data_IF_865844611076
#
_entry.id   IF_865844611076
#
_cell.length_a   1.000
_cell.length_b   1.000
_cell.length_c   1.000
_cell.angle_alpha   90.00
_cell.angle_beta   90.00
_cell.angle_gamma   90.00
#
_symmetry.space_group_name_H-M   'P 1'
#
loop_
_entity.id
_entity.type
_entity.pdbx_description
1 polymer ?
#
# COMPACT_ATOMS: atom_id res chain seq x y z
N UNK A 1 15.53 -25.43 49.84
CA UNK A 1 16.55 -24.48 48.82
C UNK A 1 16.85 -25.68 47.93
N UNK A 2 16.88 -26.21 46.73
CA UNK A 2 16.17 -25.34 45.38
C UNK A 2 15.54 -26.23 45.08
N UNK A 3 13.98 -26.20 44.51
CA UNK A 3 12.97 -26.77 43.66
C UNK A 3 13.68 -27.12 42.00
N UNK A 4 14.16 -28.09 41.75
CA UNK A 4 14.03 -28.75 40.19
C UNK A 4 13.04 -28.72 39.16
N UNK A 5 12.86 -27.82 38.14
CA UNK A 5 11.36 -27.55 37.55
C UNK A 5 11.39 -29.08 36.40
N UNK A 6 10.58 -29.64 35.85
CA UNK A 6 10.34 -30.88 34.94
C UNK A 6 10.83 -30.63 33.82
N UNK A 7 10.96 -31.51 33.05
CA UNK A 7 11.62 -31.34 31.59
C UNK A 7 10.83 -31.61 30.48
N UNK A 8 10.37 -30.95 29.63
CA UNK A 8 9.52 -31.12 28.40
C UNK A 8 9.61 -32.68 28.01
N UNK A 9 7.85 -33.03 26.87
CA UNK A 9 8.59 -34.16 26.30
C UNK A 9 9.32 -34.08 24.67
N UNK A 10 9.48 -35.21 24.47
CA UNK A 10 10.51 -35.31 23.30
C UNK A 10 8.74 -35.30 21.80
N UNK A 11 9.53 -34.93 20.78
CA UNK A 11 8.45 -35.27 19.73
C UNK A 11 8.73 -36.35 18.99
N UNK A 12 7.22 -36.49 18.42
CA UNK A 12 6.95 -37.82 17.92
C UNK A 12 8.12 -38.31 16.67
N UNK A 13 8.32 -39.46 16.86
CA UNK A 13 9.06 -39.59 15.67
C UNK A 13 8.28 -40.19 14.08
N UNK A 14 9.32 -39.87 12.67
CA UNK A 14 8.39 -40.18 11.81
C UNK A 14 9.09 -41.75 11.44
N UNK A 15 8.70 -42.65 10.96
CA UNK A 15 8.92 -44.24 11.12
C UNK A 15 9.68 -44.79 10.53
N UNK A 16 9.90 -46.14 10.23
CA UNK A 16 11.10 -46.50 9.39
C UNK A 16 11.24 -46.76 8.05
N UNK A 17 12.17 -46.65 7.68
CA UNK A 17 12.16 -46.84 6.14
C UNK A 17 11.48 -48.05 5.00
N UNK A 18 11.30 -47.86 3.69
CA UNK A 18 10.93 -49.15 2.47
C UNK A 18 12.43 -49.65 2.11
N UNK A 19 12.37 -51.35 2.30
CA UNK A 19 13.77 -51.39 1.75
C UNK A 19 14.24 -51.17 0.20
N UNK A 20 15.50 -51.93 -0.20
CA UNK A 20 15.99 -51.73 -1.74
C UNK A 20 15.81 -52.76 -2.57
N UNK A 21 15.56 -52.32 -3.79
CA UNK A 21 15.97 -53.47 -4.87
C UNK A 21 15.75 -52.54 -6.25
N UNK A 22 17.39 -52.74 -7.07
CA UNK A 22 17.83 -52.21 -8.27
C UNK A 22 17.41 -53.60 -8.56
N UNK A 23 17.14 -53.42 -10.36
CA UNK A 23 17.96 -53.91 -11.21
C UNK A 23 18.50 -53.21 -12.55
N UNK A 24 19.44 -53.15 -12.97
CA UNK A 24 20.34 -52.55 -13.87
C UNK A 24 19.73 -52.39 -15.45
N UNK A 25 20.76 -51.20 -16.26
CA UNK A 25 20.24 -50.45 -16.98
C UNK A 25 20.81 -51.75 -18.59
N UNK A 26 20.84 -51.73 -19.71
CA UNK A 26 21.11 -51.81 -20.88
C UNK A 26 21.38 -50.45 -21.29
N UNK A 27 22.73 -50.31 -21.78
CA UNK A 27 23.12 -48.88 -22.05
C UNK A 27 22.65 -49.02 -23.80
N UNK A 28 21.79 -48.15 -24.16
CA UNK A 28 21.86 -47.52 -25.49
C UNK A 28 21.88 -46.38 -26.59
N UNK A 29 22.89 -45.86 -26.92
CA UNK A 29 23.17 -44.41 -26.89
C UNK A 29 22.65 -43.84 -28.53
N UNK A 30 21.72 -43.24 -28.73
CA UNK A 30 21.33 -42.95 -29.74
C UNK A 30 20.92 -41.38 -29.18
N UNK A 31 21.65 -40.06 -29.50
CA UNK A 31 21.19 -38.94 -30.74
C UNK A 31 20.56 -37.67 -29.79
N UNK A 32 20.22 -36.43 -29.76
CA UNK A 32 19.61 -35.53 -29.22
C UNK A 32 18.71 -35.51 -29.94
N UNK A 33 17.61 -35.15 -29.35
CA UNK A 33 16.14 -34.76 -29.86
C UNK A 33 15.80 -33.64 -28.54
N UNK A 34 15.41 -32.47 -29.06
CA UNK A 34 15.78 -31.26 -28.05
C UNK A 34 14.29 -32.04 -27.05
N UNK A 35 14.09 -31.24 -25.61
CA UNK A 35 13.43 -31.58 -24.85
C UNK A 35 12.37 -30.30 -25.52
N UNK A 36 10.75 -30.71 -25.85
CA UNK A 36 10.12 -29.72 -25.56
C UNK A 36 10.10 -29.34 -24.30
N UNK A 37 9.91 -27.85 -23.86
CA UNK A 37 9.80 -27.33 -22.73
C UNK A 37 8.60 -27.62 -22.46
N UNK A 38 7.99 -28.28 -20.80
CA UNK A 38 6.35 -28.11 -20.45
C UNK A 38 6.46 -26.89 -20.39
N UNK A 39 4.63 -26.45 -20.91
CA UNK A 39 4.91 -25.11 -20.91
C UNK A 39 4.20 -24.82 -19.64
N UNK A 40 5.00 -24.27 -18.39
CA UNK A 40 4.61 -23.63 -17.24
C UNK A 40 3.41 -22.87 -17.72
N UNK A 41 2.22 -23.30 -16.55
CA UNK A 41 1.11 -22.74 -16.89
C UNK A 41 2.08 -21.33 -16.38
N UNK A 42 1.90 -20.08 -16.64
CA UNK A 42 1.98 -18.97 -15.83
C UNK A 42 0.51 -18.43 -15.01
N UNK A 43 0.37 -18.21 -14.08
CA UNK A 43 -0.65 -17.70 -13.25
C UNK A 43 -1.34 -16.76 -13.75
N UNK A 44 -2.84 -17.15 -14.54
CA UNK A 44 -3.16 -16.42 -14.87
C UNK A 44 -3.66 -15.21 -14.00
N UNK A 45 -2.86 -14.06 -13.88
CA UNK A 45 -3.60 -12.87 -12.68
C UNK A 45 -4.80 -12.81 -13.43
N UNK A 46 -5.66 -13.39 -12.99
CA UNK A 46 -7.20 -12.58 -13.29
C UNK A 46 -7.79 -11.26 -13.03
N UNK A 47 -7.45 -10.26 -13.63
CA UNK A 47 -7.84 -8.80 -12.81
C UNK A 47 -8.90 -8.92 -11.64
N UNK A 48 -8.10 -8.40 -10.72
CA UNK A 48 -8.56 -8.04 -9.29
C UNK A 48 -9.57 -6.84 -10.18
N UNK A 49 -10.65 -6.77 -9.35
CA UNK A 49 -11.72 -5.66 -9.65
C UNK A 49 -11.12 -4.44 -9.26
N UNK A 50 -11.02 -3.96 -9.69
CA UNK A 50 -10.63 -2.29 -8.67
C UNK A 50 -11.69 -2.39 -7.73
N UNK A 51 -11.24 -1.85 -6.98
CA UNK A 51 -12.42 -1.42 -5.40
C UNK A 51 -12.60 -0.42 -6.40
N UNK A 52 -14.46 -0.23 -5.97
CA UNK A 52 -15.19 0.98 -6.49
C UNK A 52 -14.37 2.40 -6.47
N UNK A 53 -14.32 3.15 -7.14
CA UNK A 53 -13.47 4.53 -7.60
C UNK A 53 -14.20 4.89 -5.70
N UNK A 54 -13.84 5.22 -4.58
CA UNK A 54 -14.01 5.98 -3.26
C UNK A 54 -14.43 7.35 -3.69
N UNK A 55 -14.89 8.32 -2.95
CA UNK A 55 -14.85 9.94 -2.92
C UNK A 55 -13.53 10.38 -3.12
N UNK A 56 -13.48 11.24 -3.80
CA UNK A 56 -11.99 12.07 -4.35
C UNK A 56 -12.77 13.65 -4.08
N UNK A 57 -10.75 14.02 -3.71
CA UNK A 57 -11.22 15.55 -3.49
C UNK A 57 -9.85 15.90 -4.51
N UNK A 58 -9.99 16.96 -5.19
CA UNK A 58 -9.03 17.84 -6.06
C UNK A 58 -8.66 19.29 -5.75
N UNK A 59 -8.02 19.69 -5.49
CA UNK A 59 -7.35 21.21 -5.02
C UNK A 59 -6.46 21.61 -6.25
N UNK A 60 -6.35 22.30 -7.24
CA UNK A 60 -5.43 23.01 -7.82
C UNK A 60 -4.93 24.57 -8.18
N UNK A 61 -3.97 24.76 -7.98
CA UNK A 61 -3.92 26.08 -8.43
C UNK A 61 -3.13 26.08 -9.80
N UNK A 62 -1.63 27.36 -9.96
CA UNK A 62 -1.19 27.54 -11.17
C UNK A 62 0.24 26.56 -10.77
N UNK A 63 0.51 26.48 -9.67
CA UNK A 63 1.69 25.56 -9.59
C UNK A 63 1.45 24.35 -8.79
N UNK A 64 0.18 24.73 -7.67
CA UNK A 64 0.39 23.17 -6.57
C UNK A 64 -0.88 22.42 -6.95
N UNK A 65 -1.12 21.69 -6.38
CA UNK A 65 -1.97 20.28 -6.10
C UNK A 65 -2.33 20.04 -5.08
N UNK A 66 -3.44 19.21 -4.45
CA UNK A 66 -3.58 18.63 -3.56
C UNK A 66 -4.19 17.39 -4.16
N UNK A 67 -4.29 16.01 -4.03
CA UNK A 67 -5.05 15.15 -4.39
C UNK A 67 -5.33 13.92 -2.98
N UNK A 68 -6.68 13.92 -2.64
CA UNK A 68 -6.82 12.75 -1.45
C UNK A 68 -7.97 11.79 -2.57
N UNK A 69 -7.97 10.97 -1.95
CA UNK A 69 -8.39 9.37 -3.15
C UNK A 69 -8.12 8.33 -2.01
N UNK A 70 -8.60 6.91 -3.04
CA UNK A 70 -8.22 5.96 -2.33
C UNK A 70 -6.67 4.88 -2.11
N UNK A 71 -5.92 6.23 -3.05
CA UNK A 71 -4.28 5.56 -2.49
C UNK A 71 -4.11 6.57 -1.49
N UNK A 72 -3.94 7.54 -1.25
CA UNK A 72 -4.04 8.49 -0.42
C UNK A 72 -4.05 9.73 -0.40
N UNK A 73 -2.75 10.84 -0.04
CA UNK A 73 -2.87 11.86 -0.38
C UNK A 73 -1.42 12.54 -1.38
N UNK A 74 -1.89 13.01 -2.31
CA UNK A 74 -0.69 13.99 -2.94
C UNK A 74 -0.59 15.38 -3.29
N UNK A 75 0.69 15.59 -3.02
CA UNK A 75 1.04 16.77 -3.38
C UNK A 75 1.65 16.98 -4.06
N UNK A 76 1.48 17.99 -5.27
CA UNK A 76 2.01 18.52 -6.55
C UNK A 76 2.51 19.87 -6.04
N UNK A 77 4.44 20.20 -5.77
CA UNK A 77 4.05 21.54 -5.65
C UNK A 77 5.69 22.03 -7.29
N UNK A 78 5.24 22.79 -7.86
CA UNK A 78 5.64 23.37 -8.78
C UNK A 78 5.98 21.75 -9.69
N UNK A 79 7.03 21.12 -9.77
CA UNK A 79 7.82 20.23 -10.63
C UNK A 79 7.87 19.11 -9.66
N UNK A 80 7.61 19.07 -8.23
CA UNK A 80 7.52 17.95 -7.34
C UNK A 80 6.31 17.42 -6.94
N UNK A 81 6.54 16.09 -7.13
CA UNK A 81 5.39 15.32 -7.03
C UNK A 81 5.58 14.40 -5.05
N UNK A 82 5.06 14.57 -4.47
CA UNK A 82 4.97 13.63 -3.19
C UNK A 82 3.47 13.00 -3.09
N UNK A 83 4.10 11.73 -2.65
CA UNK A 83 2.88 10.97 -2.75
C UNK A 83 2.61 9.91 -1.11
N UNK A 84 1.32 10.00 -0.58
CA UNK A 84 1.81 9.83 1.07
C UNK A 84 0.49 8.71 0.89
N UNK A 85 0.73 7.14 0.58
CA UNK A 85 -0.20 6.25 0.89
C UNK A 85 -0.83 6.08 2.17
N UNK A 86 -1.92 5.59 2.13
CA UNK A 86 -2.75 5.80 3.92
C UNK A 86 -2.22 4.90 5.02
N UNK A 87 -1.28 4.04 4.44
CA UNK A 87 -0.54 3.22 5.61
C UNK A 87 0.57 4.14 6.41
N UNK A 88 0.78 5.36 5.18
CA UNK A 88 1.95 5.83 5.68
C UNK A 88 1.56 7.16 6.65
N UNK A 89 0.35 7.87 6.22
CA UNK A 89 -0.78 8.71 6.65
C UNK A 89 -0.66 8.82 7.99
N UNK A 90 -0.18 9.33 8.73
CA UNK A 90 -0.26 9.03 10.22
C UNK A 90 -1.59 10.39 10.68
N UNK A 91 -1.57 11.77 10.55
CA UNK A 91 -2.89 12.53 10.33
C UNK A 91 -2.71 13.42 8.78
N UNK A 92 -3.66 13.84 8.72
CA UNK A 92 -3.93 14.57 8.15
C UNK A 92 -4.88 16.35 8.58
N UNK A 93 -3.90 17.75 8.20
CA UNK A 93 -4.35 18.57 9.41
C UNK A 93 -4.80 19.67 7.72
N UNK A 94 -6.04 20.36 8.16
CA UNK A 94 -6.00 21.36 7.12
C UNK A 94 -6.38 22.64 7.25
N UNK A 95 -6.34 23.89 7.19
CA UNK A 95 -6.75 25.41 7.69
C UNK A 95 -7.15 26.34 6.36
N UNK A 96 -7.84 26.97 6.55
CA UNK A 96 -7.57 28.54 5.42
C UNK A 96 -6.27 28.81 5.66
N UNK A 97 -5.22 29.91 4.85
CA UNK A 97 -4.09 30.84 5.15
C UNK A 97 -4.75 31.96 5.60
N UNK A 98 -3.49 32.10 6.34
CA UNK A 98 -4.21 33.67 7.09
C UNK A 98 -4.88 34.93 6.42
N UNK A 99 -4.73 35.01 5.10
CA UNK A 99 -5.51 35.93 4.42
C UNK A 99 -6.71 35.09 3.94
N UNK A 100 -7.17 33.77 4.18
CA UNK A 100 -8.32 32.92 3.66
C UNK A 100 -8.78 32.90 2.55
N UNK A 101 -7.49 32.90 1.21
CA UNK A 101 -7.64 32.66 -0.09
C UNK A 101 -6.80 31.21 -0.41
N UNK A 102 -6.34 30.76 0.30
CA UNK A 102 -5.80 29.37 0.31
C UNK A 102 -6.03 28.40 1.65
N UNK A 103 -5.89 27.16 0.79
CA UNK A 103 -5.90 26.10 1.51
C UNK A 103 -4.69 25.77 2.01
N UNK A 104 -4.03 25.08 3.15
CA UNK A 104 -3.37 24.72 3.53
C UNK A 104 -3.65 23.13 3.72
N UNK A 105 -2.88 22.55 3.75
CA UNK A 105 -2.93 20.60 3.89
C UNK A 105 -1.96 20.58 4.40
N UNK A 106 -1.87 19.77 5.45
CA UNK A 106 -0.42 19.15 6.13
C UNK A 106 -0.75 17.56 5.97
N UNK A 107 0.35 16.58 5.82
CA UNK A 107 0.10 15.18 5.95
C UNK A 107 1.35 15.52 7.20
N UNK A 108 1.11 14.63 8.52
CA UNK A 108 2.04 13.95 9.23
C UNK A 108 2.27 12.47 8.98
N UNK A 109 3.44 12.25 8.44
CA UNK A 109 3.80 10.87 8.55
C UNK A 109 3.82 9.96 9.46
N UNK A 110 3.95 8.74 9.29
CA UNK A 110 4.37 7.72 10.24
C UNK A 110 5.25 7.96 11.19
N UNK A 111 6.52 8.78 10.34
CA UNK A 111 7.75 8.69 10.69
C UNK A 111 8.13 10.16 11.64
N UNK A 112 6.85 10.76 11.57
CA UNK A 112 6.92 12.25 12.79
C UNK A 112 7.07 13.04 11.58
N UNK A 113 7.63 13.12 10.37
CA UNK A 113 7.70 14.14 9.53
C UNK A 113 6.59 15.05 9.39
N UNK A 114 6.44 16.39 8.75
CA UNK A 114 5.34 17.09 8.97
C UNK A 114 5.79 17.59 7.26
N UNK A 115 4.63 17.50 6.19
CA UNK A 115 4.92 17.59 4.38
C UNK A 115 3.53 18.75 4.52
N UNK A 116 3.75 20.11 3.96
CA UNK A 116 2.64 21.19 3.74
C UNK A 116 2.31 21.02 2.22
N UNK A 117 1.48 21.83 1.77
CA UNK A 117 1.03 22.18 0.76
C UNK A 117 -0.06 23.06 0.37
N UNK A 118 0.07 23.84 0.23
CA UNK A 118 -0.91 25.49 -0.41
C UNK A 118 -1.10 25.59 -1.47
N UNK A 119 -2.73 25.71 -1.45
CA UNK A 119 -3.45 25.69 -3.23
C UNK A 119 -4.44 27.26 -2.95
N UNK A 120 -4.22 28.04 -3.67
CA UNK A 120 -4.73 29.55 -3.86
C UNK A 120 -6.15 29.23 -4.04
N UNK A 121 -7.47 29.23 -3.38
CA UNK A 121 -8.33 29.38 -4.07
C UNK A 121 -8.86 30.74 -4.16
N UNK A 122 -9.14 30.61 -6.32
CA UNK A 122 -10.22 31.98 -6.68
C UNK A 122 -11.10 31.49 -7.43
N UNK A 123 -12.41 31.63 -6.88
CA UNK A 123 -12.58 32.71 -5.85
C UNK A 123 -12.64 32.44 -4.22
N UNK A 124 -12.86 32.92 -3.59
CA UNK A 124 -12.92 32.90 -2.29
C UNK A 124 -13.92 31.63 -1.63
N UNK A 125 -14.72 31.57 -2.47
CA UNK A 125 -16.16 31.13 -2.12
C UNK A 125 -15.87 29.16 -2.46
N UNK A 126 -14.69 29.43 -3.28
CA UNK A 126 -14.20 27.49 -3.44
C UNK A 126 -13.87 27.10 -2.38
N UNK A 127 -13.39 28.15 -1.32
CA UNK A 127 -12.28 27.13 -0.48
C UNK A 127 -13.40 27.06 0.58
N UNK A 128 -14.78 27.27 0.72
CA UNK A 128 -15.60 26.44 1.66
C UNK A 128 -16.01 25.56 1.04
N UNK A 129 -16.21 25.44 -0.09
CA UNK A 129 -16.17 23.77 -1.26
C UNK A 129 -15.50 22.89 -0.40
N UNK A 130 -14.07 23.47 -1.26
CA UNK A 130 -12.88 23.09 -0.71
C UNK A 130 -13.27 21.98 0.84
N UNK A 131 -13.15 23.03 1.38
CA UNK A 131 -13.28 22.13 3.33
C UNK A 131 -14.45 20.89 3.07
N UNK A 132 -15.33 21.26 2.69
CA UNK A 132 -16.85 20.84 3.14
C UNK A 132 -16.49 18.99 2.26
N UNK A 133 -15.98 19.30 1.05
CA UNK A 133 -15.65 18.13 -0.14
C UNK A 133 -14.36 17.17 0.84
N UNK A 134 -13.24 17.88 1.23
CA UNK A 134 -12.14 17.46 2.29
C UNK A 134 -12.40 16.70 3.36
N UNK A 135 -13.25 17.80 4.13
CA UNK A 135 -13.54 16.66 5.90
C UNK A 135 -14.78 15.66 5.22
N UNK A 136 -15.17 15.64 4.29
CA UNK A 136 -16.30 14.60 3.64
C UNK A 136 -15.50 13.14 3.50
N UNK A 137 -14.37 13.58 1.96
CA UNK A 137 -13.37 12.61 1.53
C UNK A 137 -12.48 11.86 2.68
N UNK A 138 -12.05 12.97 3.71
CA UNK A 138 -11.21 12.09 4.57
C UNK A 138 -11.92 11.89 5.61
N UNK A 139 -13.30 11.38 5.74
CA UNK A 139 -14.20 10.94 6.77
C UNK A 139 -14.20 9.54 6.11
N UNK A 140 -14.21 9.24 4.97
CA UNK A 140 -14.11 8.24 4.32
C UNK A 140 -13.21 7.35 4.17
N UNK A 141 -12.21 7.89 4.14
CA UNK A 141 -10.75 7.13 4.22
C UNK A 141 -10.12 6.77 5.71
N UNK A 142 -9.97 7.92 6.21
CA UNK A 142 -9.21 8.15 8.04
C UNK A 142 -10.96 7.64 8.97
N UNK A 143 -11.19 6.39 9.38
CA UNK A 143 -11.84 6.08 10.26
C UNK A 143 -11.31 6.59 11.37
N UNK A 144 -12.52 7.69 12.26
CA UNK A 144 -12.11 8.55 12.85
C UNK A 144 -11.64 7.29 14.14
N UNK A 145 -10.70 7.51 14.27
CA UNK A 145 -10.19 6.89 15.79
C UNK A 145 -9.27 5.66 16.20
N UNK A 146 -8.30 5.49 16.81
CA UNK A 146 -7.84 4.55 17.75
C UNK A 146 -7.02 5.16 18.62
#
# INVERSE_FOLDING_TARGET
MTDQPPSPPPPPGFGPPPPPYAPQHPQHPQHPQHPQHPQHYAPQYAPQAEPPPGPEFLAVDKHNSVVVDAAGVAFEMYDITVEFPWPEVRSVHYKASPNGKALMVAVVHVDGRVYECVVTARPRERLQGWFAQLAWVLGHYRPTGY
#
